data_IF_155502690322
#
_entry.id   IF_155502690322
#
_cell.length_a   1.000
_cell.length_b   1.000
_cell.length_c   1.000
_cell.angle_alpha   90.00
_cell.angle_beta   90.00
_cell.angle_gamma   90.00
#
_symmetry.space_group_name_H-M   'P 1'
#
loop_
_entity.id
_entity.type
_entity.pdbx_description
1 polymer ?
#
# COMPACT_ATOMS: atom_id res chain seq x y z
N UNK A 1 -11.92 -19.78 -11.27
CA UNK A 1 -10.30 -20.44 -11.14
C UNK A 1 -9.50 -19.31 -11.93
N UNK A 2 -8.70 -18.27 -11.85
CA UNK A 2 -8.21 -18.04 -10.44
C UNK A 2 -8.43 -16.38 -10.39
N UNK A 3 -8.65 -16.47 -9.25
CA UNK A 3 -9.67 -14.64 -8.97
C UNK A 3 -7.90 -14.01 -8.84
N UNK A 4 -7.06 -14.67 -9.09
CA UNK A 4 -6.00 -13.54 -8.87
C UNK A 4 -5.64 -12.53 -10.10
N UNK A 5 -5.08 -11.51 -10.17
CA UNK A 5 -4.94 -9.84 -10.55
C UNK A 5 -3.49 -10.45 -10.57
N UNK A 6 -2.58 -10.30 -11.16
CA UNK A 6 -1.31 -10.55 -11.40
C UNK A 6 -0.43 -8.91 -11.24
N UNK A 7 -1.27 -7.89 -10.60
CA UNK A 7 -1.27 -6.87 -10.17
C UNK A 7 0.12 -6.87 -9.42
N UNK A 8 1.38 -6.91 -9.72
CA UNK A 8 2.91 -6.43 -9.18
C UNK A 8 2.39 -5.11 -8.77
N UNK A 9 1.92 -4.23 -8.12
CA UNK A 9 2.04 -3.39 -7.46
C UNK A 9 2.93 -2.83 -6.62
N UNK A 10 4.28 -2.31 -7.25
CA UNK A 10 5.41 -1.61 -7.16
C UNK A 10 4.73 -0.16 -6.72
N UNK A 11 5.07 0.23 -5.47
CA UNK A 11 4.90 1.64 -5.37
C UNK A 11 6.50 2.44 -4.86
N UNK A 12 6.22 3.92 -5.03
CA UNK A 12 7.19 4.62 -4.56
C UNK A 12 7.82 4.81 -3.29
N UNK A 13 6.75 4.74 -2.18
CA UNK A 13 6.33 4.96 -1.06
C UNK A 13 6.34 3.51 -0.13
N UNK A 14 7.96 3.24 0.58
CA UNK A 14 7.65 2.49 1.42
C UNK A 14 6.98 2.52 2.44
N UNK A 15 7.00 3.53 2.88
CA UNK A 15 6.33 4.16 4.46
C UNK A 15 5.44 4.32 4.76
N UNK A 16 4.06 4.39 3.50
CA UNK A 16 3.07 4.55 3.55
C UNK A 16 2.53 3.30 3.36
N UNK A 17 1.01 3.34 4.06
CA UNK A 17 -0.03 2.67 4.17
C UNK A 17 -0.56 2.42 3.27
N UNK A 18 -1.01 1.61 2.43
CA UNK A 18 -2.14 1.61 1.27
C UNK A 18 -3.24 0.62 1.88
N UNK A 19 -4.68 1.22 1.01
CA UNK A 19 -5.70 0.36 1.46
C UNK A 19 -6.57 -0.06 0.45
N UNK A 20 -7.10 -1.30 -0.06
CA UNK A 20 -7.99 -2.03 -0.63
C UNK A 20 -9.36 -1.37 -0.48
N UNK A 21 -9.77 -0.44 -1.60
CA UNK A 21 -10.86 0.27 -1.08
C UNK A 21 -12.62 -0.45 -1.27
N UNK A 22 -12.62 -1.88 -1.47
CA UNK A 22 -13.62 -2.82 -1.90
C UNK A 22 -13.69 -3.90 -0.30
N UNK A 23 -12.32 -3.95 0.36
CA UNK A 23 -12.36 -5.08 1.19
C UNK A 23 -11.59 -3.95 2.58
N UNK A 24 -11.50 -3.02 2.37
CA UNK A 24 -11.02 -2.59 3.88
C UNK A 24 -9.71 -2.97 3.82
N UNK A 25 -9.03 -3.90 3.65
CA UNK A 25 -7.62 -4.54 4.25
C UNK A 25 -6.40 -3.23 3.80
N UNK A 26 -5.28 -3.38 5.17
CA UNK A 26 -4.45 -2.13 5.20
C UNK A 26 -3.53 -3.32 4.08
N UNK A 27 -2.63 -2.79 3.50
CA UNK A 27 -1.24 -3.73 2.71
C UNK A 27 -0.29 -2.28 3.15
N UNK A 28 0.68 -2.79 3.59
CA UNK A 28 2.01 -2.73 3.83
C UNK A 28 2.92 -2.73 2.92
N UNK A 29 3.90 -1.64 2.23
CA UNK A 29 5.18 -2.26 1.30
C UNK A 29 5.78 -2.90 2.05
N UNK A 30 6.73 -4.01 1.27
CA UNK A 30 7.68 -4.80 1.52
C UNK A 30 9.10 -4.11 -0.03
N UNK A 31 10.03 -4.07 1.40
CA UNK A 31 10.98 -3.88 0.24
C UNK A 31 11.41 -4.88 -0.19
N UNK A 32 11.71 -4.65 -1.58
CA UNK A 32 12.41 -5.54 -2.91
C UNK A 32 13.46 -5.15 -3.15
N UNK A 33 14.37 -6.20 -2.93
CA UNK A 33 16.04 -6.14 -3.14
C UNK A 33 16.15 -7.06 -4.24
N UNK A 34 17.39 -6.50 -5.08
CA UNK A 34 17.66 -6.66 -7.04
C UNK A 34 18.46 -7.98 -6.45
N UNK A 35 18.73 -8.38 -7.27
CA UNK A 35 20.10 -9.52 -7.72
C UNK A 35 21.34 -9.11 -6.76
N UNK A 36 21.99 -7.88 -6.94
CA UNK A 36 22.76 -7.34 -6.26
C UNK A 36 22.53 -6.76 -4.48
N UNK A 37 21.36 -7.06 -4.14
CA UNK A 37 21.16 -6.49 -3.41
C UNK A 37 21.31 -4.97 -3.29
N UNK A 38 20.79 -4.55 -3.91
CA UNK A 38 20.47 -3.40 -4.26
C UNK A 38 18.97 -3.15 -4.21
N UNK A 39 18.27 -2.27 -3.50
CA UNK A 39 17.12 -1.89 -2.80
C UNK A 39 16.24 -1.47 -4.33
N UNK A 40 15.67 -2.11 -5.01
CA UNK A 40 15.02 -1.95 -6.77
C UNK A 40 14.18 -1.26 -6.07
N UNK A 41 12.44 -1.58 -4.74
CA UNK A 41 11.89 -1.05 -4.68
C UNK A 41 11.12 -1.08 -3.54
N UNK A 42 9.46 -0.98 -3.60
CA UNK A 42 8.66 -1.69 -2.49
C UNK A 42 7.38 -2.15 -3.38
N UNK A 43 6.99 -3.52 -2.66
CA UNK A 43 5.79 -3.64 -3.66
C UNK A 43 5.38 -4.19 -2.18
N UNK A 44 3.49 -3.91 -2.99
CA UNK A 44 2.39 -4.41 -1.92
C UNK A 44 2.09 -5.89 -1.87
N UNK A 45 1.76 -6.41 -0.70
CA UNK A 45 1.71 -7.79 -0.93
C UNK A 45 0.30 -8.63 -1.33
N UNK A 46 0.54 -9.28 -2.25
CA UNK A 46 -0.42 -9.74 -2.73
C UNK A 46 -1.76 -9.68 -2.77
N UNK A 47 -2.80 -8.87 -3.40
CA UNK A 47 -3.77 -8.25 -2.66
C UNK A 47 -5.21 -8.67 -3.65
N UNK A 48 -5.82 -9.78 -3.70
CA UNK A 48 -7.20 -10.85 -4.33
C UNK A 48 -8.27 -9.19 -4.45
N UNK A 49 -8.80 -9.06 -5.33
CA UNK A 49 -9.70 -9.71 -6.32
C UNK A 49 -9.72 -8.77 -7.61
N UNK A 50 -10.64 -9.43 -8.44
CA UNK A 50 -10.84 -8.25 -9.77
C UNK A 50 -11.89 -7.47 -9.47
N UNK A 51 -11.27 -6.03 -9.90
CA UNK A 51 -11.79 -4.43 -9.78
C UNK A 51 -11.64 -4.19 -8.30
N UNK A 52 -10.53 -4.74 -7.39
CA UNK A 52 -10.20 -3.84 -6.45
C UNK A 52 -9.06 -2.91 -6.21
N UNK A 53 -9.61 -1.66 -5.96
CA UNK A 53 -8.67 -0.58 -6.11
C UNK A 53 -7.64 0.04 -4.96
N UNK A 54 -6.37 -0.33 -5.11
CA UNK A 54 -5.78 0.26 -4.08
C UNK A 54 -5.49 1.44 -3.78
N UNK A 55 -5.23 2.23 -2.88
CA UNK A 55 -5.48 4.13 -2.33
C UNK A 55 -4.82 3.73 -1.65
N UNK A 56 -3.88 4.99 -1.43
CA UNK A 56 -2.87 5.28 -0.20
C UNK A 56 -3.84 5.61 0.55
N UNK A 57 -3.34 5.03 1.86
CA UNK A 57 -4.49 5.44 3.15
C UNK A 57 -3.78 6.80 3.61
N UNK A 58 -5.15 7.48 3.41
CA UNK A 58 -4.89 8.81 4.12
C UNK A 58 -4.27 8.92 5.38
N UNK A 59 -3.10 9.46 5.57
CA UNK A 59 -2.86 9.79 7.40
C UNK A 59 -4.08 9.92 8.06
N UNK A 60 -4.47 9.89 9.05
CA UNK A 60 -5.57 9.87 10.24
C UNK A 60 -4.99 11.67 10.49
N UNK A 61 -5.53 12.46 9.76
CA UNK A 61 -5.00 14.01 10.05
C UNK A 61 -5.36 13.84 11.73
N UNK A 62 -4.70 13.73 12.70
CA UNK A 62 -4.78 14.48 13.54
C UNK A 62 -5.28 15.45 13.69
N UNK A 63 -6.36 15.64 13.92
CA UNK A 63 -6.84 16.92 14.25
C UNK A 63 -5.98 17.80 15.36
N UNK A 64 -5.24 18.65 14.80
CA UNK A 64 -4.26 19.66 15.71
C UNK A 64 -5.42 20.12 16.53
N UNK A 65 -6.09 20.04 17.15
CA UNK A 65 -6.93 21.09 18.25
C UNK A 65 -5.75 21.96 18.57
N UNK A 66 -5.40 23.31 17.49
CA UNK A 66 -5.29 24.20 17.82
C UNK A 66 -5.82 24.71 18.99
N UNK A 67 -5.27 24.68 20.33
CA UNK A 67 -6.38 25.60 21.60
C UNK A 67 -5.75 26.65 21.43
N UNK A 68 -6.84 27.87 20.82
CA UNK A 68 -6.54 29.28 21.02
C UNK A 68 -6.67 29.24 22.35
N UNK A 69 -6.06 29.70 23.39
CA UNK A 69 -6.74 30.62 24.45
C UNK A 69 -5.65 31.86 24.50
#
# INVERSE_FOLDING_TARGET
>A
MSDWCDQEDWVTEGDRIYRCSKCGKRLHPRKIYGFDGELTGWRLPPHKKKGHKIRRAKARQRKIRTGRK
#
